data_IF_787794786681
#
_entry.id   IF_787794786681
#
_cell.length_a   1.000
_cell.length_b   1.000
_cell.length_c   1.000
_cell.angle_alpha   90.00
_cell.angle_beta   90.00
_cell.angle_gamma   90.00
#
_symmetry.space_group_name_H-M   'P 1'
#
loop_
_entity.id
_entity.type
_entity.pdbx_description
1 polymer ?
#
# COMPACT_ATOMS: atom_id res chain seq x y z
N UNK A 1 0.50 12.01 -0.49
CA UNK A 1 0.72 12.49 -0.14
C UNK A 1 0.87 11.61 1.25
N UNK A 2 1.74 10.81 2.03
CA UNK A 2 2.01 10.00 3.39
C UNK A 2 2.64 10.87 4.45
N UNK A 3 2.43 10.75 5.64
CA UNK A 3 2.72 11.62 6.63
C UNK A 3 3.08 10.54 8.19
N UNK A 4 3.99 11.02 8.73
CA UNK A 4 4.05 9.99 9.85
C UNK A 4 5.45 9.52 9.65
N UNK A 5 5.63 7.93 11.11
CA UNK A 5 6.82 6.99 10.78
C UNK A 5 7.06 6.27 9.53
N UNK A 6 8.10 6.29 8.79
CA UNK A 6 8.73 6.12 7.74
C UNK A 6 9.96 5.15 8.01
N UNK A 7 9.93 4.57 9.45
CA UNK A 7 11.52 3.72 9.36
C UNK A 7 11.45 2.52 8.53
N UNK A 8 10.04 2.31 8.26
CA UNK A 8 10.38 0.78 7.25
C UNK A 8 9.61 1.16 5.83
N UNK A 9 9.48 2.36 5.17
CA UNK A 9 8.45 3.03 3.89
C UNK A 9 7.69 2.96 4.18
N UNK A 10 6.85 3.25 5.21
CA UNK A 10 5.28 2.37 5.48
C UNK A 10 4.16 4.01 5.22
N UNK A 11 5.15 5.54 5.25
CA UNK A 11 4.29 6.52 5.10
C UNK A 11 5.43 7.12 3.39
N UNK A 12 5.91 6.39 2.41
CA UNK A 12 6.46 6.47 1.36
C UNK A 12 5.00 7.09 0.32
N UNK A 13 5.41 8.40 -0.41
CA UNK A 13 4.39 8.36 -1.19
C UNK A 13 4.30 7.59 -1.92
N UNK A 14 2.65 7.59 -2.73
CA UNK A 14 2.53 6.99 -3.49
C UNK A 14 1.98 7.95 -5.11
N UNK A 15 2.76 7.21 -6.19
CA UNK A 15 2.75 8.53 -7.28
C UNK A 15 2.06 8.00 -8.26
N UNK A 16 1.90 7.08 -8.36
CA UNK A 16 1.43 6.69 -9.73
C UNK A 16 0.44 6.97 -10.73
N UNK A 17 -0.31 7.50 -9.63
CA UNK A 17 -1.76 8.17 -10.06
C UNK A 17 -2.86 7.19 -10.90
N UNK A 18 -2.86 6.32 -10.41
CA UNK A 18 -3.58 5.15 -10.15
C UNK A 18 -4.64 4.79 -9.49
N UNK A 19 -4.52 4.94 -7.96
CA UNK A 19 -5.03 4.95 -6.95
C UNK A 19 -6.75 5.77 -6.23
N UNK A 20 -6.62 4.63 -5.95
CA UNK A 20 -8.43 4.41 -5.69
C UNK A 20 -9.08 4.46 -4.46
N UNK A 21 -8.16 3.53 -3.55
CA UNK A 21 -8.47 3.67 -2.34
C UNK A 21 -6.97 3.51 -1.32
N UNK A 22 -6.67 3.49 -0.45
CA UNK A 22 -5.95 3.32 1.10
C UNK A 22 -6.45 2.93 1.97
N UNK A 23 -5.47 2.00 2.75
CA UNK A 23 -5.78 1.48 3.66
C UNK A 23 -3.76 1.72 4.37
N UNK A 24 -4.04 2.36 5.77
CA UNK A 24 -3.19 2.25 6.63
C UNK A 24 -3.01 1.65 7.64
N UNK A 25 -2.13 0.16 7.78
CA UNK A 25 -1.69 0.07 9.11
C UNK A 25 -1.02 0.65 10.25
N UNK A 26 -0.30 -0.24 11.15
CA UNK A 26 0.62 -0.12 12.17
C UNK A 26 2.13 0.56 11.80
N UNK A 27 2.31 -0.50 10.88
CA UNK A 27 3.74 -0.11 10.19
C UNK A 27 3.32 -0.56 8.38
N UNK A 28 2.57 -0.65 7.76
CA UNK A 28 2.29 -0.88 6.45
C UNK A 28 1.20 0.04 5.54
N UNK A 29 1.52 0.27 4.75
CA UNK A 29 0.27 0.79 3.95
C UNK A 29 0.00 -0.08 2.45
N UNK A 30 -1.61 -0.03 2.42
CA UNK A 30 -1.86 -0.57 0.90
C UNK A 30 -3.10 0.56 0.34
N UNK A 31 -2.45 0.42 -1.14
CA UNK A 31 -3.28 1.30 -2.17
C UNK A 31 -3.53 0.05 -3.07
N UNK A 32 -5.03 0.40 -3.10
CA UNK A 32 -6.28 -0.17 -3.96
C UNK A 32 -6.25 0.57 -5.65
N UNK A 33 -5.44 -0.03 -6.35
CA UNK A 33 -5.27 0.64 -8.05
C UNK A 33 -6.80 0.64 -8.36
N UNK A 34 -6.96 1.30 -9.44
CA UNK A 34 -7.90 1.38 -10.42
C UNK A 34 -8.32 0.23 -11.02
N UNK A 35 -7.09 -0.55 -11.28
CA UNK A 35 -7.44 -1.69 -11.99
C UNK A 35 -7.34 -3.07 -10.95
N UNK A 36 -7.47 -2.90 -9.83
CA UNK A 36 -8.02 -4.05 -9.33
C UNK A 36 -7.03 -4.85 -8.69
N UNK A 37 -5.85 -4.32 -8.80
CA UNK A 37 -4.74 -5.17 -7.88
C UNK A 37 -4.68 -3.93 -6.46
N UNK A 38 -3.24 -4.67 -5.67
CA UNK A 38 -3.15 -4.10 -4.36
C UNK A 38 -2.00 -3.67 -4.70
N UNK A 39 -1.12 -2.57 -4.70
CA UNK A 39 0.58 -2.48 -3.87
C UNK A 39 0.58 -1.94 -2.24
N UNK A 40 1.18 -2.90 -1.47
CA UNK A 40 1.71 -2.67 -0.27
C UNK A 40 2.77 -2.54 0.18
N UNK A 41 3.39 -1.12 1.23
CA UNK A 41 4.69 -0.95 1.22
C UNK A 41 4.69 -1.15 2.74
N UNK A 42 5.93 -1.04 3.59
CA UNK A 42 6.23 -0.88 4.73
C UNK A 42 7.20 -2.28 5.34
N UNK A 43 6.58 -2.10 6.55
CA UNK A 43 7.14 -3.36 7.53
C UNK A 43 6.44 -4.61 6.96
N UNK A 44 7.11 -5.70 6.75
CA UNK A 44 6.84 -7.05 6.16
C UNK A 44 6.72 -8.27 6.54
N UNK A 45 7.31 -8.35 8.07
CA UNK A 45 7.68 -9.68 8.64
C UNK A 45 6.76 -10.66 8.40
N UNK A 46 5.31 -10.15 9.06
CA UNK A 46 4.34 -11.13 9.02
C UNK A 46 3.73 -11.19 7.24
N UNK A 47 4.22 -10.43 6.26
CA UNK A 47 3.44 -10.97 5.10
C UNK A 47 2.77 -9.48 4.64
N UNK A 48 2.09 -8.74 5.64
CA UNK A 48 1.67 -7.79 5.95
C UNK A 48 1.18 -6.36 4.62
N UNK A 49 2.56 -6.47 4.29
CA UNK A 49 3.41 -5.41 3.17
C UNK A 49 3.34 -6.36 1.98
N UNK A 50 2.63 -7.44 1.32
CA UNK A 50 3.15 -8.01 0.45
C UNK A 50 1.66 -7.82 -0.49
N UNK A 51 2.38 -7.43 -2.52
CA UNK A 51 1.17 -6.60 -3.17
C UNK A 51 0.18 -8.26 -3.91
N UNK A 52 -0.87 -7.51 -4.11
CA UNK A 52 -1.82 -8.55 -4.45
C UNK A 52 -2.05 -8.01 -6.09
N UNK A 53 -1.38 -8.77 -6.77
CA UNK A 53 -1.86 -8.84 -8.79
C UNK A 53 -2.82 -9.18 -9.48
N UNK A 54 -3.91 -10.23 -8.66
CA UNK A 54 -4.61 -10.87 -9.21
C UNK A 54 -5.56 -9.71 -10.34
N UNK A 55 -5.94 -8.60 -9.68
CA UNK A 55 -6.61 -7.96 -10.48
C UNK A 55 -8.16 -7.68 -10.10
N UNK A 56 -8.68 -8.31 -9.07
CA UNK A 56 -9.81 -8.86 -8.51
C UNK A 56 -10.14 -8.07 -6.95
N UNK A 57 -9.91 -7.36 -6.93
CA UNK A 57 -9.90 -6.56 -5.66
C UNK A 57 -11.34 -5.82 -4.97
N UNK A 58 -11.49 -5.39 -6.44
CA UNK A 58 -13.32 -4.43 -6.50
C UNK A 58 -14.30 -5.30 -6.94
#
# INVERSE_FOLDING_TARGET
DCYGDNGSGQAADYTTGDAVGVAAGRYHTCVLKSNGNVDCYGYNYDGQAADYTTGDAV
#
